data_IF_471169258513
#
_entry.id   IF_471169258513
#
_cell.length_a   1.000
_cell.length_b   1.000
_cell.length_c   1.000
_cell.angle_alpha   90.00
_cell.angle_beta   90.00
_cell.angle_gamma   90.00
#
_symmetry.space_group_name_H-M   'P 1'
#
loop_
_entity.id
_entity.type
_entity.pdbx_description
1 polymer ?
#
# COMPACT_ATOMS: atom_id res chain seq x y z
N UNK A 1 -2.31 15.40 -8.85
CA UNK A 1 -1.88 15.93 -7.42
C UNK A 1 -2.74 16.22 -6.49
N UNK A 2 -2.34 15.55 -5.46
CA UNK A 2 -3.38 16.16 -3.74
C UNK A 2 -2.15 16.79 -2.78
N UNK A 3 -3.13 18.02 -2.15
CA UNK A 3 -2.63 18.37 -0.66
C UNK A 3 -3.22 17.23 0.30
N UNK A 4 -2.02 17.20 1.10
CA UNK A 4 -2.17 16.44 2.11
C UNK A 4 -1.47 17.24 3.40
N UNK A 5 -2.04 16.74 4.39
CA UNK A 5 -1.44 17.35 5.76
C UNK A 5 -0.39 16.44 6.83
N UNK A 6 0.67 16.48 6.94
CA UNK A 6 1.29 16.09 8.14
C UNK A 6 1.29 16.94 9.44
N UNK A 7 0.95 16.36 10.30
CA UNK A 7 1.11 17.43 11.76
C UNK A 7 0.15 18.81 11.51
N UNK A 8 -0.50 19.20 10.72
CA UNK A 8 -0.71 20.37 10.40
C UNK A 8 -0.33 21.46 9.02
N UNK A 9 1.18 20.67 8.66
CA UNK A 9 1.80 21.41 7.70
C UNK A 9 1.36 20.62 6.46
N UNK A 10 1.29 21.45 5.84
CA UNK A 10 1.03 20.65 4.08
C UNK A 10 1.95 20.43 3.08
N UNK A 11 1.26 19.10 2.63
CA UNK A 11 2.18 18.12 2.04
C UNK A 11 1.67 18.01 0.75
N UNK A 12 2.75 18.35 -0.62
CA UNK A 12 1.81 17.58 -1.57
C UNK A 12 2.60 16.56 -2.07
N UNK A 13 1.49 15.69 -2.67
CA UNK A 13 2.00 14.50 -3.44
C UNK A 13 2.75 14.33 -4.90
N UNK A 14 3.39 13.73 -4.95
CA UNK A 14 3.82 13.52 -6.62
C UNK A 14 2.35 12.96 -7.12
N UNK A 15 2.10 13.21 -8.83
CA UNK A 15 1.34 12.79 -9.50
C UNK A 15 -0.45 12.93 -8.94
N UNK A 16 -1.41 11.74 -9.80
CA UNK A 16 -2.73 11.67 -9.53
C UNK A 16 -2.45 10.30 -9.09
N UNK A 17 -3.22 9.99 -8.22
CA UNK A 17 -3.87 8.31 -7.44
C UNK A 17 -4.67 7.84 -9.34
N UNK A 18 -4.75 6.87 -9.36
CA UNK A 18 -5.66 6.31 -10.15
C UNK A 18 -6.82 5.80 -10.12
N UNK A 19 -7.65 6.54 -11.20
CA UNK A 19 -9.44 6.46 -10.96
C UNK A 19 -9.50 5.08 -11.03
N UNK A 20 -10.93 5.16 -10.29
CA UNK A 20 -11.82 3.72 -10.35
C UNK A 20 -12.29 3.80 -11.74
N UNK A 21 -11.37 2.10 -11.65
CA UNK A 21 -11.98 1.78 -12.98
C UNK A 21 -10.83 1.96 -13.95
N UNK A 22 -9.97 2.81 -13.51
CA UNK A 22 -8.09 2.77 -14.41
C UNK A 22 -7.68 1.72 -13.97
N UNK A 23 -6.74 1.30 -15.16
CA UNK A 23 -5.82 0.16 -14.90
C UNK A 23 -4.78 0.16 -14.06
N UNK A 24 -4.53 -0.45 -12.65
CA UNK A 24 -3.32 -0.25 -12.14
C UNK A 24 -2.48 0.30 -12.99
N UNK A 25 -1.10 1.25 -12.58
CA UNK A 25 0.11 1.45 -12.94
C UNK A 25 1.27 0.94 -12.94
N UNK A 26 2.12 0.14 -13.56
CA UNK A 26 2.70 -0.88 -13.29
C UNK A 26 3.57 -0.64 -12.08
N UNK A 27 4.52 -1.45 -11.31
CA UNK A 27 5.32 -1.37 -10.25
C UNK A 27 6.04 -2.55 -10.34
N UNK A 28 7.66 -2.30 -9.54
CA UNK A 28 8.36 -3.32 -9.16
C UNK A 28 9.30 -2.78 -8.08
N UNK A 29 8.50 -3.92 -7.07
CA UNK A 29 8.66 -3.79 -5.18
C UNK A 29 9.83 -4.38 -5.00
N UNK A 30 10.47 -4.06 -4.30
CA UNK A 30 10.92 -5.48 -3.06
C UNK A 30 10.69 -5.64 -2.31
N UNK A 31 10.53 -6.89 -1.73
CA UNK A 31 9.97 -7.88 -1.09
C UNK A 31 11.24 -7.54 0.19
N UNK A 32 10.68 -8.33 1.49
CA UNK A 32 11.18 -8.58 2.73
C UNK A 32 12.10 -10.06 2.21
N UNK A 33 12.00 -10.66 1.36
CA UNK A 33 13.17 -11.71 0.93
C UNK A 33 14.20 -11.38 -0.63
N UNK A 34 14.22 -10.09 -0.85
CA UNK A 34 14.91 -8.90 -1.49
C UNK A 34 14.58 -9.91 -2.61
N UNK A 35 13.30 -10.35 -3.28
CA UNK A 35 12.92 -10.95 -4.21
C UNK A 35 11.81 -9.83 -4.98
N UNK A 36 11.81 -9.83 -6.47
CA UNK A 36 10.67 -8.57 -6.76
C UNK A 36 9.24 -8.60 -6.86
N UNK A 37 8.89 -8.04 -6.66
CA UNK A 37 6.77 -8.18 -6.25
C UNK A 37 6.93 -7.21 -7.57
N UNK A 38 6.11 -7.89 -8.20
CA UNK A 38 5.37 -6.67 -9.64
C UNK A 38 3.98 -7.30 -9.66
N UNK A 39 3.60 -6.48 -10.65
CA UNK A 39 1.67 -6.60 -10.82
C UNK A 39 1.20 -8.49 -11.37
N UNK A 40 2.62 -8.93 -11.86
CA UNK A 40 2.83 -10.20 -12.32
C UNK A 40 2.71 -11.09 -11.51
N UNK A 41 3.38 -11.26 -10.22
CA UNK A 41 3.48 -11.93 -8.74
C UNK A 41 2.45 -12.01 -8.49
N UNK A 42 1.34 -11.25 -8.76
CA UNK A 42 0.06 -11.52 -7.77
C UNK A 42 -1.01 -11.40 -8.63
N UNK A 43 -0.62 -11.62 -10.21
CA UNK A 43 -1.23 -11.62 -11.34
C UNK A 43 -3.17 -12.85 -10.68
N UNK A 44 -4.51 -12.82 -11.45
CA UNK A 44 -5.26 -13.03 -11.26
C UNK A 44 -5.62 -13.05 -9.30
N UNK A 45 -5.30 -12.39 -8.60
CA UNK A 45 -5.60 -11.81 -7.25
C UNK A 45 -5.88 -10.52 -7.04
N UNK A 46 -7.04 -10.30 -6.04
CA UNK A 46 -7.50 -8.90 -5.42
C UNK A 46 -6.38 -8.35 -5.19
N UNK A 47 -5.73 -7.32 -5.61
CA UNK A 47 -4.62 -6.65 -4.62
C UNK A 47 -5.29 -5.71 -3.86
N UNK A 48 -5.16 -5.02 -2.45
CA UNK A 48 -4.98 -4.13 -1.67
C UNK A 48 -3.52 -3.87 -1.30
N UNK A 49 -3.46 -2.28 -1.78
CA UNK A 49 -2.30 -1.67 -1.54
C UNK A 49 -2.39 -1.07 -0.30
N UNK A 50 -1.50 -1.03 1.01
CA UNK A 50 -1.71 -0.32 2.05
C UNK A 50 -0.47 0.61 2.00
N UNK A 51 -0.25 1.94 1.61
CA UNK A 51 0.70 2.42 1.07
C UNK A 51 0.87 3.29 2.56
N UNK A 52 2.31 3.38 3.69
CA UNK A 52 2.57 3.83 4.57
C UNK A 52 3.56 4.89 4.66
N UNK A 53 4.05 5.53 4.90
CA UNK A 53 5.31 6.32 4.72
C UNK A 53 6.09 5.77 5.91
N UNK A 54 5.68 4.54 6.81
CA UNK A 54 6.89 3.77 7.63
C UNK A 54 6.27 2.88 8.12
N UNK A 55 6.98 1.59 8.25
CA UNK A 55 6.78 0.52 9.04
C UNK A 55 7.15 0.55 10.51
N UNK A 56 7.73 1.14 10.68
CA UNK A 56 8.51 1.39 12.04
C UNK A 56 8.20 2.48 13.32
N UNK A 57 6.35 1.85 13.27
CA UNK A 57 5.98 2.47 14.13
C UNK A 57 5.35 1.43 15.04
N UNK A 58 4.97 1.87 16.08
CA UNK A 58 4.26 0.91 17.18
C UNK A 58 2.62 1.36 16.55
N UNK A 59 2.06 1.05 15.45
CA UNK A 59 0.69 1.51 15.13
C UNK A 59 -0.08 0.54 15.74
N UNK A 60 -0.16 0.54 17.00
CA UNK A 60 -1.95 -0.40 17.21
C UNK A 60 -3.04 0.74 17.53
N UNK A 61 -3.52 0.80 15.94
CA UNK A 61 -4.76 1.55 15.53
C UNK A 61 -5.52 0.07 15.75
N UNK A 62 -6.64 -0.45 17.02
CA UNK A 62 -7.33 -1.65 16.47
C UNK A 62 -7.77 -1.34 15.15
N UNK A 63 -8.13 -0.29 14.33
CA UNK A 63 -8.67 -0.04 13.77
C UNK A 63 -7.25 -0.89 12.34
N UNK A 64 -6.54 -0.62 12.19
CA UNK A 64 -5.79 -1.36 11.33
C UNK A 64 -5.58 -2.71 11.23
N UNK A 65 -5.28 -3.43 12.50
CA UNK A 65 -5.85 -4.72 12.79
C UNK A 65 -7.15 -5.47 12.35
N UNK A 66 -8.26 -4.89 12.29
CA UNK A 66 -9.10 -4.95 11.51
C UNK A 66 -9.62 -5.08 10.25
N UNK A 67 -8.88 -4.45 10.49
CA UNK A 67 -8.62 -4.30 8.39
C UNK A 67 -7.81 -5.20 8.16
N UNK A 68 -6.63 -5.75 8.26
CA UNK A 68 -5.86 -6.98 8.02
C UNK A 68 -6.72 -7.96 8.24
N UNK A 69 -7.62 -8.57 9.42
CA UNK A 69 -8.17 -9.41 9.77
C UNK A 69 -9.56 -9.11 8.64
N UNK A 70 -10.08 -8.41 8.12
CA UNK A 70 -11.15 -8.38 7.36
C UNK A 70 -10.49 -8.61 5.82
N UNK A 71 -9.12 -8.12 5.43
CA UNK A 71 -8.82 -8.76 3.80
C UNK A 71 -8.21 -9.60 4.08
N UNK A 72 -7.77 -10.10 5.07
CA UNK A 72 -7.58 -11.57 5.12
C UNK A 72 -8.46 -12.66 5.14
N UNK A 73 -10.01 -12.31 5.37
CA UNK A 73 -10.82 -13.31 5.45
C UNK A 73 -11.54 -13.16 3.88
N UNK A 74 -11.16 -12.56 3.16
CA UNK A 74 -11.27 -12.25 1.78
C UNK A 74 -11.14 -12.96 0.47
N UNK A 75 -11.98 -13.93 0.07
CA UNK A 75 -11.62 -14.60 -1.03
C UNK A 75 -10.83 -14.11 -1.84
N UNK A 76 -9.21 -14.88 -2.42
CA UNK A 76 -8.32 -14.69 -3.58
C UNK A 76 -7.74 -12.90 -3.21
N UNK A 77 -7.72 -12.75 -2.19
CA UNK A 77 -7.11 -11.17 -1.92
C UNK A 77 -5.66 -11.39 -1.10
N UNK A 78 -4.92 -9.99 -2.12
CA UNK A 78 -3.59 -10.37 -0.82
C UNK A 78 -3.40 -8.77 -0.85
N UNK A 79 -2.48 -8.87 0.05
CA UNK A 79 -2.37 -7.35 0.92
C UNK A 79 -1.29 -7.05 0.22
N UNK A 80 -0.62 -6.13 0.08
CA UNK A 80 0.68 -5.53 -0.41
C UNK A 80 0.71 -4.46 0.90
N UNK A 81 1.66 -4.00 1.86
CA UNK A 81 1.77 -3.02 2.84
C UNK A 81 3.45 -2.55 2.19
N UNK A 82 3.10 -1.41 1.65
CA UNK A 82 3.82 -0.66 0.72
C UNK A 82 4.59 0.54 1.63
N UNK A 83 5.64 0.73 1.84
CA UNK A 83 6.45 2.10 2.74
C UNK A 83 7.50 2.34 1.93
N UNK A 84 8.41 2.94 2.40
CA UNK A 84 9.87 3.75 2.03
C UNK A 84 10.40 3.53 2.85
N UNK A 85 11.15 1.95 2.50
CA UNK A 85 12.65 2.37 3.79
C UNK A 85 13.41 3.10 3.11
N UNK A 86 14.01 4.12 4.21
CA UNK A 86 15.15 4.55 4.18
C UNK A 86 16.05 4.15 5.25
N UNK A 87 16.96 3.05 5.13
CA UNK A 87 17.88 2.90 5.86
C UNK A 87 18.85 3.82 6.43
#
# INVERSE_FOLDING_TARGET
MATTAFKGTPVNTNADLPAVGSKAPAFSLTAGDLSAATLETFAGNKMVLNIVPTLDTPVCAASARHFYHVVASMDNTVVLVISFYLA
#
